data_IF_487455851676
#
_entry.id   IF_487455851676
#
_cell.length_a   1.000
_cell.length_b   1.000
_cell.length_c   1.000
_cell.angle_alpha   90.00
_cell.angle_beta   90.00
_cell.angle_gamma   90.00
#
_symmetry.space_group_name_H-M   'P 1'
#
loop_
_entity.id
_entity.type
_entity.pdbx_description
1 polymer ?
#
# COMPACT_ATOMS: atom_id res chain seq x y z
N UNK A 1 15.13 0.83 -23.25
CA UNK A 1 14.19 1.20 -23.46
C UNK A 1 12.72 0.95 -22.88
N UNK A 2 12.01 1.54 -21.78
CA UNK A 2 11.29 1.62 -21.04
C UNK A 2 11.16 2.51 -20.45
N UNK A 3 10.34 3.75 -21.38
CA UNK A 3 9.68 5.04 -20.54
C UNK A 3 8.62 4.98 -21.43
N UNK A 4 7.61 4.78 -21.56
CA UNK A 4 6.39 5.27 -22.27
C UNK A 4 5.08 4.01 -21.86
N UNK A 5 5.17 3.36 -20.47
CA UNK A 5 3.80 2.85 -19.65
C UNK A 5 3.54 3.86 -18.54
N UNK A 6 3.79 4.67 -18.52
CA UNK A 6 3.85 6.29 -17.41
C UNK A 6 2.27 6.58 -17.37
N UNK A 7 1.22 5.74 -16.91
CA UNK A 7 0.32 6.61 -16.57
C UNK A 7 -0.67 6.50 -17.81
N UNK A 8 -1.05 5.69 -18.55
CA UNK A 8 -2.30 5.69 -19.91
C UNK A 8 -3.16 6.37 -18.87
N UNK A 9 -3.81 7.54 -19.09
CA UNK A 9 -4.69 8.01 -18.21
C UNK A 9 -6.30 7.93 -18.88
N UNK A 10 -5.84 6.93 -19.94
CA UNK A 10 -7.57 6.77 -20.70
C UNK A 10 -8.12 5.35 -19.66
N UNK A 11 -8.99 5.20 -19.77
CA UNK A 11 -9.82 4.25 -18.60
C UNK A 11 -10.11 3.32 -19.39
N UNK A 12 -8.96 2.77 -19.49
CA UNK A 12 -8.69 1.50 -20.43
C UNK A 12 -9.05 0.28 -19.48
N UNK A 13 -9.42 -0.87 -19.49
CA UNK A 13 -9.42 -1.82 -18.78
C UNK A 13 -8.27 -2.83 -18.12
N UNK A 14 -8.51 -2.78 -16.62
CA UNK A 14 -7.62 -3.38 -15.97
C UNK A 14 -7.06 -4.39 -16.82
N UNK A 15 -5.91 -4.63 -16.90
CA UNK A 15 -4.76 -5.92 -17.61
C UNK A 15 -4.64 -6.97 -16.56
N UNK A 16 -4.95 -7.83 -16.86
CA UNK A 16 -4.69 -9.19 -16.11
C UNK A 16 -2.85 -9.13 -16.20
N UNK A 17 -2.47 -9.73 -14.87
CA UNK A 17 -1.24 -9.69 -14.95
C UNK A 17 -0.16 -8.58 -15.49
N UNK A 18 -0.50 -7.39 -15.13
CA UNK A 18 0.48 -6.18 -15.55
C UNK A 18 1.19 -5.59 -14.29
N UNK A 19 2.17 -5.34 -14.31
CA UNK A 19 2.79 -4.09 -13.03
C UNK A 19 2.70 -2.71 -13.43
N UNK A 20 2.33 -2.08 -13.41
CA UNK A 20 2.01 -0.56 -12.78
C UNK A 20 3.54 0.02 -11.87
N UNK A 21 3.78 1.07 -12.51
CA UNK A 21 4.95 1.33 -11.45
C UNK A 21 4.60 2.96 -11.81
N UNK A 22 4.89 3.35 -10.46
CA UNK A 22 4.26 4.54 -9.95
C UNK A 22 3.69 4.61 -8.14
N UNK A 23 3.07 5.60 -8.21
CA UNK A 23 2.47 5.62 -6.74
C UNK A 23 1.30 5.34 -6.46
N UNK A 24 0.49 4.14 -5.55
CA UNK A 24 -0.43 3.49 -5.73
C UNK A 24 -1.34 4.17 -5.33
N UNK A 25 -1.50 5.87 -4.67
CA UNK A 25 -2.80 6.48 -4.59
C UNK A 25 -2.84 7.42 -5.98
N UNK A 26 -1.82 7.17 -6.86
CA UNK A 26 -1.98 8.15 -8.35
C UNK A 26 -2.64 7.05 -9.06
N UNK A 27 -2.47 5.62 -9.43
CA UNK A 27 -2.57 5.19 -10.03
C UNK A 27 -3.95 4.83 -10.01
N UNK A 28 -4.04 4.05 -8.61
CA UNK A 28 -5.66 3.63 -8.55
C UNK A 28 -6.83 4.20 -8.80
N UNK A 29 -6.71 5.55 -8.57
CA UNK A 29 -8.06 6.18 -9.20
C UNK A 29 -8.36 6.09 -10.59
N UNK A 30 -7.52 5.54 -11.56
CA UNK A 30 -7.99 5.41 -12.71
C UNK A 30 -8.31 4.11 -13.11
N UNK A 31 -8.58 3.21 -11.85
CA UNK A 31 -8.95 1.89 -12.01
C UNK A 31 -10.65 1.65 -12.42
N UNK A 32 -11.40 1.22 -12.59
CA UNK A 32 -12.80 0.88 -12.42
C UNK A 32 -13.11 0.21 -11.40
N UNK A 33 -14.19 1.34 -10.58
CA UNK A 33 -14.55 1.01 -8.97
C UNK A 33 -15.35 -0.50 -9.33
N UNK A 34 -15.20 -1.00 -7.73
CA UNK A 34 -15.43 -2.42 -7.97
C UNK A 34 -14.84 -3.68 -8.88
N UNK A 35 -13.85 -3.40 -9.43
CA UNK A 35 -13.02 -3.85 -10.19
C UNK A 35 -12.41 -4.74 -10.05
N UNK A 36 -11.51 -4.76 -8.43
CA UNK A 36 -11.13 -5.77 -7.87
C UNK A 36 -11.52 -6.73 -6.97
N UNK A 37 -11.32 -8.13 -7.02
CA UNK A 37 -11.96 -9.14 -6.06
C UNK A 37 -10.87 -8.99 -4.81
N UNK A 38 -9.69 -9.06 -4.83
CA UNK A 38 -8.71 -9.19 -3.47
C UNK A 38 -7.66 -8.08 -3.70
N UNK A 39 -7.49 -7.32 -3.02
CA UNK A 39 -5.91 -6.83 -2.57
C UNK A 39 -5.49 -7.50 -1.80
N UNK A 40 -3.86 -7.75 -1.66
CA UNK A 40 -2.79 -7.87 -1.06
C UNK A 40 -1.70 -7.32 -0.90
N UNK A 41 -1.75 -6.27 0.30
CA UNK A 41 -0.96 -5.45 0.92
C UNK A 41 0.33 -5.23 1.92
N UNK A 42 1.13 -5.14 2.02
CA UNK A 42 2.35 -5.28 3.39
C UNK A 42 2.80 -3.58 3.12
N UNK A 43 2.36 -2.69 3.56
CA UNK A 43 2.30 -1.18 3.35
C UNK A 43 3.07 -0.72 4.46
N UNK A 44 3.91 0.33 4.43
CA UNK A 44 4.82 0.98 5.69
C UNK A 44 3.75 1.11 7.17
N UNK A 45 4.20 0.06 7.81
CA UNK A 45 3.88 0.44 9.66
C UNK A 45 4.46 1.51 10.55
N UNK A 46 5.21 2.28 9.64
CA UNK A 46 5.31 3.18 11.13
C UNK A 46 6.75 2.42 12.12
N UNK A 47 7.26 1.76 12.10
CA UNK A 47 8.16 1.24 12.86
C UNK A 47 9.49 1.50 12.94
N UNK A 48 9.82 1.83 11.70
CA UNK A 48 11.53 2.40 11.38
C UNK A 48 11.96 2.87 12.68
N UNK A 49 12.95 2.52 13.03
CA UNK A 49 13.40 3.50 14.33
C UNK A 49 13.20 3.60 15.29
N UNK A 50 11.69 2.81 15.72
CA UNK A 50 11.00 2.36 17.23
C UNK A 50 11.13 1.00 17.13
N UNK A 51 12.21 0.51 17.97
CA UNK A 51 12.40 -0.44 18.26
C UNK A 51 10.79 -1.46 18.53
N UNK A 52 11.03 -2.72 18.26
CA UNK A 52 9.99 -3.63 18.97
C UNK A 52 10.25 -3.69 20.44
N UNK A 53 10.08 -2.94 21.10
CA UNK A 53 9.77 -3.42 22.90
C UNK A 53 9.14 -3.78 23.29
N UNK A 54 8.66 -4.80 22.76
CA UNK A 54 7.23 -5.76 23.46
C UNK A 54 7.76 -6.34 25.13
N UNK A 55 7.80 -5.60 26.10
CA UNK A 55 8.04 -6.14 26.85
C UNK A 55 7.37 -7.68 27.81
N UNK A 56 8.27 -8.44 27.79
CA UNK A 56 7.92 -9.91 28.05
C UNK A 56 8.07 -10.77 26.47
N UNK A 57 7.90 -10.39 25.20
CA UNK A 57 8.24 -10.78 24.02
C UNK A 57 9.16 -12.22 24.77
N UNK A 58 9.04 -13.45 24.19
CA UNK A 58 9.25 -14.72 24.47
C UNK A 58 9.42 -15.43 22.97
N UNK A 59 9.32 -14.61 22.10
CA UNK A 59 9.35 -15.21 20.32
C UNK A 59 9.22 -14.05 19.30
N UNK A 60 11.20 -13.99 19.47
CA UNK A 60 11.52 -12.62 18.44
C UNK A 60 13.54 -13.04 18.82
N UNK A 61 13.93 -13.73 17.57
CA UNK A 61 15.51 -12.90 17.19
C UNK A 61 15.85 -11.89 16.84
N UNK A 62 16.95 -11.72 16.73
CA UNK A 62 17.60 -10.50 16.01
C UNK A 62 17.02 -10.00 14.84
N UNK A 63 15.91 -9.66 14.50
CA UNK A 63 14.89 -8.78 13.69
C UNK A 63 15.75 -7.32 12.97
N UNK A 64 15.98 -7.54 11.94
CA UNK A 64 16.75 -6.75 11.50
C UNK A 64 15.55 -5.58 11.19
N UNK A 65 15.52 -4.76 11.71
CA UNK A 65 14.46 -3.61 11.65
C UNK A 65 14.72 -2.56 10.12
N UNK A 66 13.65 -2.79 9.20
CA UNK A 66 13.77 -1.87 8.33
C UNK A 66 14.22 -0.07 9.12
N UNK A 67 15.08 0.54 8.96
CA UNK A 67 15.58 1.90 9.32
C UNK A 67 15.03 2.89 8.54
N UNK A 68 14.11 3.09 7.56
CA UNK A 68 14.00 3.97 6.55
C UNK A 68 13.23 5.25 6.99
N UNK A 69 13.33 6.35 6.30
CA UNK A 69 13.24 7.28 6.80
C UNK A 69 11.61 7.89 6.01
N UNK A 70 11.32 6.88 5.03
CA UNK A 70 10.23 7.13 4.55
C UNK A 70 8.73 6.48 5.59
N UNK A 71 9.15 5.58 6.32
CA UNK A 71 8.74 4.71 7.14
C UNK A 71 8.82 5.32 8.94
N UNK A 72 9.00 6.53 8.76
CA UNK A 72 8.72 7.35 10.00
C UNK A 72 8.32 8.54 9.91
N UNK A 73 6.71 8.49 10.48
CA UNK A 73 5.49 9.57 10.62
C UNK A 73 5.11 9.56 11.84
N UNK A 74 5.02 10.83 12.07
CA UNK A 74 4.25 11.43 13.15
C UNK A 74 2.83 10.33 13.74
N UNK A 75 2.35 10.25 14.54
CA UNK A 75 0.89 9.64 14.91
C UNK A 75 0.08 10.05 13.64
N UNK A 76 -0.13 11.78 13.93
CA UNK A 76 -1.66 11.60 12.92
C UNK A 76 -1.27 11.81 11.29
N UNK A 77 0.30 11.97 10.37
CA UNK A 77 0.70 11.97 9.24
C UNK A 77 -0.15 10.47 9.23
N UNK A 78 0.97 9.35 10.15
CA UNK A 78 0.42 7.69 9.91
C UNK A 78 -1.17 7.77 9.87
N UNK A 79 -1.80 8.02 10.38
CA UNK A 79 -3.19 7.81 10.59
C UNK A 79 -3.83 8.52 9.03
N UNK A 80 -3.22 9.41 9.14
CA UNK A 80 -3.59 10.18 7.45
C UNK A 80 -3.35 9.79 5.85
N UNK A 81 -2.12 8.83 6.26
CA UNK A 81 -1.91 8.42 5.08
C UNK A 81 -2.57 7.05 5.12
N UNK A 82 -2.61 6.49 6.29
CA UNK A 82 -3.02 4.99 6.09
C UNK A 82 -4.52 5.13 5.73
N UNK A 83 -5.49 5.83 6.13
CA UNK A 83 -6.56 6.56 5.61
C UNK A 83 -7.07 6.60 3.99
N UNK A 84 -5.68 7.62 3.68
CA UNK A 84 -5.62 7.82 2.07
C UNK A 84 -5.46 6.33 1.25
N UNK A 85 -4.50 5.40 1.24
CA UNK A 85 -3.97 4.57 0.91
C UNK A 85 -4.99 3.14 0.90
N UNK A 86 -5.97 3.09 2.35
CA UNK A 86 -7.22 1.87 2.43
C UNK A 86 -8.27 2.80 1.75
N UNK A 87 -8.39 3.69 1.86
CA UNK A 87 -9.29 4.67 1.12
C UNK A 87 -9.34 4.33 -0.45
N UNK A 88 -8.40 4.09 -0.66
CA UNK A 88 -8.23 4.10 -2.32
C UNK A 88 -8.43 2.71 -2.60
N UNK A 89 -7.67 1.40 -1.85
CA UNK A 89 -8.23 0.15 -2.04
C UNK A 89 -9.84 -0.06 -2.04
N UNK A 90 -10.49 0.64 -1.31
CA UNK A 90 -11.70 0.06 -0.95
C UNK A 90 -12.80 1.18 -2.22
N UNK A 91 -12.21 2.25 -2.95
CA UNK A 91 -12.82 2.49 -3.98
C UNK A 91 -12.83 1.34 -5.43
N UNK A 92 -11.77 0.77 -5.46
CA UNK A 92 -11.84 -0.38 -6.36
C UNK A 92 -12.00 -1.88 -6.19
N UNK A 93 -12.31 -2.32 -5.21
CA UNK A 93 -12.78 -3.19 -4.35
C UNK A 93 -14.15 -3.35 -4.96
N UNK A 94 -14.25 -4.45 -5.00
CA UNK A 94 -15.64 -5.37 -5.15
C UNK A 94 -16.76 -5.07 -3.48
N UNK A 95 -17.94 -5.02 -3.57
CA UNK A 95 -18.71 -4.95 -2.77
C UNK A 95 -18.46 -6.19 -1.44
N UNK A 96 -17.89 -7.36 -2.38
CA UNK A 96 -17.99 -8.81 -1.70
C UNK A 96 -16.25 -9.03 -2.04
N UNK A 97 -15.81 -7.83 -2.19
CA UNK A 97 -13.98 -7.87 -1.77
C UNK A 97 -13.31 -8.07 -0.78
N UNK A 98 -12.15 -8.49 -0.82
CA UNK A 98 -11.78 -8.69 1.00
C UNK A 98 -9.87 -8.18 0.39
N UNK A 99 -9.14 -7.37 1.11
CA UNK A 99 -8.32 -6.93 1.76
C UNK A 99 -7.33 -7.32 2.84
N UNK A 100 -6.00 -8.20 2.58
CA UNK A 100 -5.74 -8.74 3.31
C UNK A 100 -3.97 -7.41 3.61
#
# INVERSE_FOLDING_TARGET
>A
MVKNDLINKEAGALKKNRIYLGDCLEILPFWPGGSVDLIFADPPYNLSGNGLKWRGNKTGGDWYMVNEVWDKMSPPEYMQFTRKWIGACNKVLKENGAIY
#
